data_IF_267996779047
#
_entry.id   IF_267996779047
#
_cell.length_a   1.000
_cell.length_b   1.000
_cell.length_c   1.000
_cell.angle_alpha   90.00
_cell.angle_beta   90.00
_cell.angle_gamma   90.00
#
_symmetry.space_group_name_H-M   'P 1'
#
loop_
_entity.id
_entity.type
_entity.pdbx_description
1 polymer ?
#
# COMPACT_ATOMS: atom_id res chain seq x y z
N UNK A 1 -3.98 -30.92 -21.49
CA UNK A 1 -5.26 -29.87 -22.18
C UNK A 1 -4.08 -28.79 -22.83
N UNK A 2 -4.37 -28.47 -23.81
CA UNK A 2 -3.47 -26.61 -24.37
C UNK A 2 -3.98 -25.97 -23.71
N UNK A 3 -3.84 -25.37 -23.22
CA UNK A 3 -5.00 -24.01 -22.83
C UNK A 3 -4.52 -22.91 -24.70
N UNK A 4 -5.33 -22.74 -24.97
CA UNK A 4 -5.70 -21.65 -26.07
C UNK A 4 -5.67 -20.35 -25.64
N UNK A 5 -4.58 -19.66 -25.52
CA UNK A 5 -4.31 -18.41 -24.91
C UNK A 5 -4.92 -17.21 -25.56
N UNK A 6 -5.42 -17.47 -26.61
CA UNK A 6 -5.82 -16.66 -28.08
C UNK A 6 -7.36 -16.23 -27.72
N UNK A 7 -8.32 -17.52 -26.73
CA UNK A 7 -9.50 -17.09 -26.50
C UNK A 7 -9.67 -16.42 -25.22
N UNK A 8 -8.44 -16.09 -24.47
CA UNK A 8 -8.49 -15.49 -22.96
C UNK A 8 -8.57 -13.85 -22.95
N UNK A 9 -9.58 -13.23 -22.38
CA UNK A 9 -9.80 -12.07 -22.29
C UNK A 9 -8.59 -11.66 -22.37
N UNK A 10 -7.98 -10.06 -21.41
CA UNK A 10 -7.22 -9.28 -21.43
C UNK A 10 -6.42 -9.59 -19.62
N UNK A 11 -7.70 -9.42 -19.01
CA UNK A 11 -8.14 -9.79 -17.61
C UNK A 11 -8.10 -11.11 -17.10
N UNK A 12 -8.32 -12.15 -17.72
CA UNK A 12 -7.88 -13.76 -17.70
C UNK A 12 -6.39 -13.86 -17.61
N UNK A 13 -5.55 -12.99 -18.50
CA UNK A 13 -4.22 -13.39 -19.37
C UNK A 13 -3.79 -12.50 -17.92
N UNK A 14 -4.01 -11.49 -17.49
CA UNK A 14 -3.01 -10.45 -16.86
C UNK A 14 -3.28 -11.56 -15.28
N UNK A 15 -4.40 -11.93 -15.06
CA UNK A 15 -4.94 -13.11 -13.74
C UNK A 15 -3.68 -14.33 -13.78
N UNK A 16 -3.21 -14.53 -15.06
CA UNK A 16 -2.46 -16.25 -15.06
C UNK A 16 -1.09 -15.96 -14.79
N UNK A 17 -1.30 -15.01 -15.94
CA UNK A 17 0.58 -14.49 -15.27
C UNK A 17 1.19 -13.95 -14.09
N UNK A 18 -0.11 -13.01 -13.37
CA UNK A 18 0.64 -12.67 -12.20
C UNK A 18 0.03 -14.25 -11.40
N UNK A 19 -0.48 -14.77 -11.36
CA UNK A 19 -0.53 -16.13 -10.48
C UNK A 19 0.61 -16.90 -10.76
N UNK A 20 1.01 -17.52 -11.60
CA UNK A 20 2.32 -17.58 -12.17
C UNK A 20 3.59 -16.91 -11.53
N UNK A 21 3.68 -15.61 -11.41
CA UNK A 21 4.58 -14.94 -10.83
C UNK A 21 4.74 -15.19 -9.21
N UNK A 22 3.72 -15.10 -8.60
CA UNK A 22 3.19 -15.31 -7.25
C UNK A 22 3.69 -16.75 -6.94
N UNK A 23 3.55 -17.33 -7.35
CA UNK A 23 3.78 -18.77 -7.16
C UNK A 23 5.09 -19.37 -6.79
N UNK A 24 5.90 -18.43 -8.05
CA UNK A 24 7.54 -18.50 -8.60
C UNK A 24 8.56 -18.17 -6.99
N UNK A 25 7.37 -16.80 -6.28
CA UNK A 25 8.20 -16.30 -5.13
C UNK A 25 7.47 -16.98 -4.09
N UNK A 26 6.83 -18.18 -4.03
CA UNK A 26 6.64 -18.99 -2.77
C UNK A 26 5.26 -18.41 -1.82
N UNK A 27 4.37 -17.47 -2.75
CA UNK A 27 2.92 -16.66 -2.11
C UNK A 27 2.17 -18.34 -2.79
N UNK A 28 1.20 -18.53 -1.49
CA UNK A 28 0.10 -19.56 -2.23
C UNK A 28 -1.14 -19.07 -1.68
N UNK A 29 -2.34 -19.37 -3.07
CA UNK A 29 -3.37 -18.69 -3.18
C UNK A 29 -4.55 -19.07 -1.62
N UNK A 30 -4.94 -17.88 -1.64
CA UNK A 30 -6.09 -17.62 -0.45
C UNK A 30 -7.54 -17.37 -1.34
N UNK A 31 -8.49 -17.99 -0.96
CA UNK A 31 -9.97 -17.92 -1.53
C UNK A 31 -10.64 -18.07 0.19
N UNK A 32 -11.64 -16.75 -0.14
CA UNK A 32 -12.66 -16.12 0.88
C UNK A 32 -14.03 -16.48 0.15
N UNK A 33 -15.01 -16.24 0.90
CA UNK A 33 -16.06 -16.32 0.31
C UNK A 33 -16.78 -14.91 0.25
N UNK A 34 -17.48 -14.90 -0.36
CA UNK A 34 -18.56 -13.43 -0.96
C UNK A 34 -18.41 -12.10 0.17
N UNK A 35 -19.12 -13.33 1.12
CA UNK A 35 -20.20 -12.43 2.18
C UNK A 35 -19.41 -12.38 3.42
N UNK A 36 -19.19 -11.58 4.36
CA UNK A 36 -18.82 -11.45 5.57
C UNK A 36 -19.64 -10.65 6.50
N UNK A 37 -19.80 -10.98 7.66
CA UNK A 37 -20.27 -10.20 8.77
C UNK A 37 -20.01 -8.59 9.00
N UNK A 38 -21.40 -8.01 8.52
CA UNK A 38 -20.99 -6.33 8.43
C UNK A 38 -20.11 -6.08 9.91
N UNK A 39 -20.32 -6.86 11.01
CA UNK A 39 -19.47 -6.39 12.37
C UNK A 39 -17.95 -5.92 11.96
N UNK A 40 -17.24 -7.18 11.31
CA UNK A 40 -15.98 -6.88 10.90
C UNK A 40 -15.64 -5.58 10.38
N UNK A 41 -16.78 -5.00 9.82
CA UNK A 41 -16.26 -3.51 9.28
C UNK A 41 -16.39 -2.19 10.01
N UNK A 42 -17.52 -2.16 10.56
CA UNK A 42 -17.65 -1.96 11.94
C UNK A 42 -16.65 -1.68 12.83
N UNK A 43 -15.79 -2.30 13.29
CA UNK A 43 -14.95 -2.52 14.26
C UNK A 43 -13.54 -2.24 13.03
N UNK A 44 -13.49 -2.56 11.71
CA UNK A 44 -12.41 -1.61 11.40
C UNK A 44 -12.37 -0.53 10.41
N UNK A 45 -13.22 0.64 10.76
CA UNK A 45 -13.98 1.94 10.36
C UNK A 45 -12.82 2.35 9.48
N UNK A 46 -11.50 2.34 9.47
CA UNK A 46 -10.23 2.61 8.94
C UNK A 46 -9.96 2.34 7.87
N UNK A 47 -10.50 1.47 7.78
CA UNK A 47 -10.00 0.43 6.29
C UNK A 47 -11.01 1.12 5.18
N UNK A 48 -11.96 0.25 5.53
CA UNK A 48 -13.07 1.00 4.09
C UNK A 48 -14.04 2.12 5.03
N UNK A 49 -14.61 3.13 4.16
CA UNK A 49 -15.29 4.12 4.39
C UNK A 49 -17.01 3.33 4.01
N UNK A 50 -17.55 3.43 5.13
CA UNK A 50 -19.21 2.64 5.71
C UNK A 50 -20.14 2.61 4.05
N UNK A 51 -20.10 4.07 3.97
CA UNK A 51 -21.14 4.58 3.07
C UNK A 51 -20.40 3.45 1.19
N UNK A 52 -19.72 3.02 1.13
CA UNK A 52 -19.28 2.19 0.22
C UNK A 52 -19.39 0.66 0.33
N UNK A 53 -19.91 0.33 2.17
CA UNK A 53 -19.98 -1.23 1.34
C UNK A 53 -21.84 -1.60 1.56
N UNK A 54 -21.89 -2.45 0.50
CA UNK A 54 -23.09 -3.43 0.11
C UNK A 54 -23.76 -4.03 1.27
N UNK A 55 -24.78 -4.25 2.16
CA UNK A 55 -25.00 -4.90 3.50
C UNK A 55 -26.19 -5.69 3.00
N UNK A 56 -26.57 -6.37 3.19
CA UNK A 56 -28.11 -7.21 3.25
C UNK A 56 -28.61 -8.10 4.35
N UNK A 57 -29.27 -8.69 5.08
CA UNK A 57 -29.62 -9.27 5.78
C UNK A 57 -29.78 -10.87 5.31
N UNK A 58 -29.04 -11.91 6.07
CA UNK A 58 -29.37 -12.74 5.78
C UNK A 58 -30.88 -13.95 6.23
N UNK A 59 -30.66 -14.95 6.29
CA UNK A 59 -31.88 -15.87 6.52
C UNK A 59 -32.37 -15.44 8.42
N UNK A 60 -31.60 -15.72 8.85
CA UNK A 60 -31.45 -15.42 10.25
C UNK A 60 -31.63 -13.87 10.89
N UNK A 61 -31.82 -13.09 10.09
CA UNK A 61 -31.88 -11.38 10.41
C UNK A 61 -30.35 -11.19 10.57
N UNK A 62 -29.71 -11.82 10.27
CA UNK A 62 -27.94 -11.38 10.57
C UNK A 62 -27.77 -10.29 9.54
N UNK A 63 -26.80 -8.87 10.00
CA UNK A 63 -26.33 -8.27 9.02
C UNK A 63 -25.06 -8.63 8.29
N UNK A 64 -25.20 -8.86 6.93
CA UNK A 64 -24.07 -9.38 6.51
C UNK A 64 -23.72 -8.05 5.24
N UNK A 65 -22.46 -8.27 5.08
CA UNK A 65 -21.95 -7.58 3.67
C UNK A 65 -21.49 -8.41 2.31
N UNK A 66 -21.28 -7.35 1.63
CA UNK A 66 -20.88 -7.95 0.42
C UNK A 66 -19.25 -7.55 0.36
N UNK A 67 -17.80 -8.64 0.64
CA UNK A 67 -17.13 -8.10 0.53
C UNK A 67 -16.18 -7.33 0.11
N UNK A 68 -15.89 -5.83 0.67
CA UNK A 68 -15.60 -4.59 -0.32
C UNK A 68 -13.91 -4.94 -0.45
N UNK A 69 -13.25 -5.24 0.19
CA UNK A 69 -11.57 -5.34 0.64
C UNK A 69 -11.57 -6.99 1.09
N UNK A 70 -9.86 -7.47 -0.11
CA UNK A 70 -9.86 -8.81 0.43
C UNK A 70 -8.79 -8.81 2.02
N UNK A 71 -8.02 -7.91 2.06
CA UNK A 71 -7.22 -6.98 2.99
C UNK A 71 -7.71 -7.64 4.60
N UNK A 72 -8.52 -7.35 4.75
CA UNK A 72 -9.65 -7.38 5.98
C UNK A 72 -9.47 -8.65 6.09
N UNK A 73 -9.83 -9.30 5.04
CA UNK A 73 -10.51 -10.75 5.11
C UNK A 73 -9.45 -11.73 4.97
N UNK A 74 -8.31 -11.39 4.69
CA UNK A 74 -6.91 -12.31 5.43
C UNK A 74 -6.25 -12.32 6.42
N UNK A 75 -6.32 -10.90 6.54
CA UNK A 75 -5.82 -10.37 8.28
C UNK A 75 -6.78 -11.29 9.50
N UNK A 76 -8.26 -11.44 8.87
CA UNK A 76 -8.74 -11.91 9.65
C UNK A 76 -8.59 -13.63 10.37
N UNK A 77 -7.96 -13.95 9.05
CA UNK A 77 -7.67 -15.77 8.96
C UNK A 77 -6.20 -15.66 9.64
N UNK A 78 -5.68 -14.46 9.83
CA UNK A 78 -4.31 -14.64 10.02
C UNK A 78 -3.41 -14.62 11.13
N UNK A 79 -3.20 -15.78 11.29
CA UNK A 79 -2.56 -16.04 12.56
C UNK A 79 -0.87 -15.61 13.01
N UNK A 80 -0.20 -14.17 13.88
CA UNK A 80 1.00 -14.48 14.18
C UNK A 80 1.55 -15.75 14.58
N UNK A 81 2.58 -16.15 13.86
CA UNK A 81 3.89 -17.22 14.58
C UNK A 81 5.41 -16.26 14.34
N UNK A 82 5.69 -16.52 15.28
CA UNK A 82 6.92 -15.89 15.43
C UNK A 82 8.21 -16.40 14.70
N UNK A 83 8.75 -15.42 13.93
CA UNK A 83 10.22 -16.58 12.92
C UNK A 83 9.37 -16.77 11.77
N UNK A 84 8.13 -16.61 11.76
CA UNK A 84 7.12 -16.92 10.26
C UNK A 84 6.90 -16.11 9.32
N UNK A 85 7.08 -15.77 8.46
CA UNK A 85 6.06 -14.89 7.35
C UNK A 85 5.48 -15.89 6.40
N UNK A 86 4.06 -15.27 6.54
CA UNK A 86 3.10 -16.16 5.59
C UNK A 86 2.88 -15.09 4.23
N UNK A 87 2.99 -15.62 3.35
CA UNK A 87 3.00 -15.17 1.99
C UNK A 87 1.57 -15.29 0.99
N UNK A 88 0.82 -14.87 1.02
CA UNK A 88 -0.45 -15.39 0.07
C UNK A 88 -0.63 -14.46 -0.98
N UNK A 89 -1.14 -14.95 -2.37
CA UNK A 89 -2.11 -14.09 -3.11
C UNK A 89 -3.37 -14.60 -3.59
N UNK A 90 -3.80 -13.08 -4.04
CA UNK A 90 -5.54 -13.53 -4.28
C UNK A 90 -6.10 -12.91 -5.46
N UNK A 91 -6.71 -13.57 -6.05
CA UNK A 91 -7.74 -13.14 -7.37
C UNK A 91 -9.14 -13.02 -7.54
N UNK A 92 -9.66 -12.19 -7.08
CA UNK A 92 -11.43 -12.10 -6.25
C UNK A 92 -11.93 -11.01 -6.42
N UNK A 93 -13.30 -11.21 -6.20
CA UNK A 93 -14.15 -9.69 -6.94
C UNK A 93 -14.28 -9.49 -5.52
N UNK A 94 -14.30 -8.20 -5.59
CA UNK A 94 -14.83 -7.29 -4.71
C UNK A 94 -16.16 -6.30 -4.75
N UNK A 95 -16.71 -6.47 -3.95
CA UNK A 95 -18.12 -5.75 -4.20
C UNK A 95 -17.84 -3.85 -3.73
N UNK A 96 -18.64 -2.64 -4.47
CA UNK A 96 -18.44 -1.67 -3.50
C UNK A 96 -19.46 -0.61 -4.26
N UNK A 97 -20.31 0.11 -3.43
CA UNK A 97 -21.39 1.17 -4.13
C UNK A 97 -20.37 2.42 -4.00
N UNK A 98 -20.54 2.43 -5.21
CA UNK A 98 -20.25 4.26 -6.10
C UNK A 98 -20.43 5.36 -5.04
N UNK A 99 -19.59 5.90 -4.58
CA UNK A 99 -19.96 7.69 -3.82
C UNK A 99 -20.57 7.89 -4.88
N UNK A 100 -20.53 8.40 -6.27
CA UNK A 100 -21.00 9.51 -7.02
C UNK A 100 -22.18 8.91 -7.43
N UNK A 101 -22.09 7.70 -8.09
CA UNK A 101 -23.38 7.56 -8.86
C UNK A 101 -24.05 6.61 -7.93
N UNK A 102 -23.87 6.05 -7.35
CA UNK A 102 -24.65 4.87 -5.87
C UNK A 102 -24.92 3.70 -6.81
N UNK A 103 -24.17 3.29 -8.04
CA UNK A 103 -23.67 2.24 -8.49
C UNK A 103 -23.55 1.14 -7.68
N UNK A 104 -23.79 -0.13 -7.64
CA UNK A 104 -22.64 -1.47 -7.34
C UNK A 104 -21.96 -2.02 -8.33
N UNK A 105 -20.97 -2.04 -7.70
CA UNK A 105 -19.75 -2.40 -8.96
C UNK A 105 -19.22 -3.70 -8.24
N UNK A 106 -18.79 -4.67 -9.22
CA UNK A 106 -17.92 -5.92 -9.04
C UNK A 106 -16.74 -5.70 -9.95
N UNK A 107 -15.71 -6.06 -8.56
CA UNK A 107 -14.97 -5.34 -9.17
C UNK A 107 -13.54 -6.65 -8.82
N UNK A 108 -12.58 -6.91 -10.20
CA UNK A 108 -11.99 -7.95 -10.01
C UNK A 108 -10.16 -7.30 -9.52
N UNK A 109 -10.09 -8.02 -8.19
CA UNK A 109 -8.63 -7.58 -7.47
C UNK A 109 -7.68 -8.29 -7.53
N UNK A 110 -6.86 -8.32 -7.45
CA UNK A 110 -5.27 -9.10 -7.79
C UNK A 110 -4.18 -8.77 -6.80
N UNK A 111 -3.74 -9.36 -6.41
CA UNK A 111 -2.38 -9.02 -5.54
C UNK A 111 -2.39 -9.74 -4.38
N UNK A 112 -1.46 -9.21 -3.62
CA UNK A 112 -0.71 -10.15 -2.76
C UNK A 112 -0.31 -9.93 -1.28
N UNK A 113 -0.75 -10.29 -0.01
CA UNK A 113 -0.19 -10.22 1.24
C UNK A 113 1.10 -10.67 1.63
N UNK A 114 1.99 -10.40 2.86
CA UNK A 114 3.12 -10.62 3.13
C UNK A 114 2.51 -10.45 4.68
N UNK A 115 2.80 -10.87 4.99
CA UNK A 115 2.73 -11.08 6.83
C UNK A 115 3.75 -12.08 7.83
N UNK A 116 3.56 -11.05 8.75
CA UNK A 116 4.61 -11.79 10.00
C UNK A 116 5.76 -10.90 10.62
N UNK A 117 7.03 -11.41 10.48
CA UNK A 117 8.06 -11.11 10.79
C UNK A 117 8.93 -10.16 9.71
N UNK A 118 8.37 -9.06 8.99
CA UNK A 118 8.74 -8.22 8.21
C UNK A 118 9.81 -8.13 8.09
N UNK A 119 11.37 -8.04 7.49
CA UNK A 119 12.31 -7.86 6.86
C UNK A 119 12.60 -6.49 5.95
N UNK A 120 13.65 -6.38 5.82
CA UNK A 120 13.90 -5.48 4.64
C UNK A 120 14.31 -6.73 3.26
N UNK A 121 14.61 -8.07 3.48
CA UNK A 121 14.18 -9.15 2.39
C UNK A 121 12.87 -8.56 1.82
N UNK A 122 12.01 -8.98 3.03
CA UNK A 122 10.33 -8.97 2.40
C UNK A 122 9.75 -7.91 1.61
N UNK A 123 10.33 -6.50 2.24
CA UNK A 123 10.25 -5.26 1.41
C UNK A 123 10.50 -5.00 -0.14
N UNK A 124 12.04 -5.62 0.09
CA UNK A 124 12.41 -5.77 -1.41
C UNK A 124 11.80 -6.44 -2.35
N UNK A 125 11.27 -8.11 -1.50
CA UNK A 125 10.32 -8.79 -2.39
C UNK A 125 9.64 -8.12 -3.30
N UNK A 126 8.41 -7.56 -2.27
CA UNK A 126 6.80 -6.92 -2.45
C UNK A 126 7.04 -6.21 -3.21
N UNK A 127 7.68 -5.34 -3.31
CA UNK A 127 8.29 -3.86 -4.07
C UNK A 127 8.61 -4.19 -5.41
N UNK A 128 9.64 -5.14 -5.56
CA UNK A 128 9.55 -6.18 -6.91
C UNK A 128 8.97 -6.95 -7.30
N UNK A 129 8.00 -7.83 -6.46
CA UNK A 129 6.58 -8.43 -7.15
C UNK A 129 5.78 -6.68 -7.76
N UNK A 130 5.65 -5.62 -6.87
CA UNK A 130 4.68 -4.88 -7.44
C UNK A 130 5.15 -4.77 -8.78
N UNK A 131 6.56 -3.96 -9.20
CA UNK A 131 6.95 -3.53 -10.52
C UNK A 131 7.04 -4.92 -11.41
N UNK A 132 7.27 -6.13 -11.09
CA UNK A 132 7.03 -6.95 -12.17
C UNK A 132 5.88 -6.84 -12.61
N UNK A 133 4.28 -7.06 -11.49
CA UNK A 133 3.08 -7.16 -11.64
C UNK A 133 2.62 -6.02 -12.60
N UNK A 134 2.86 -4.53 -11.94
CA UNK A 134 3.15 -3.69 -13.68
C UNK A 134 3.28 -4.11 -14.86
N UNK A 135 4.84 -4.27 -14.60
CA UNK A 135 5.67 -4.51 -16.00
C UNK A 135 4.63 -5.40 -17.14
N UNK A 136 4.32 -6.49 -16.27
CA UNK A 136 3.26 -8.08 -16.91
C UNK A 136 1.98 -7.73 -17.57
N UNK A 137 1.34 -6.05 -16.99
CA UNK A 137 0.24 -6.12 -17.78
C UNK A 137 0.21 -4.73 -18.30
N UNK A 138 1.75 -3.95 -18.48
CA UNK A 138 1.81 -3.13 -19.57
C UNK A 138 3.85 -2.34 -19.11
N UNK A 139 3.93 -2.48 -20.51
CA UNK A 139 5.22 -2.07 -20.36
C UNK A 139 5.13 -0.36 -20.00
N UNK A 140 4.86 0.51 -19.88
CA UNK A 140 4.23 2.07 -20.07
C UNK A 140 3.82 2.08 -18.23
N UNK A 141 4.54 1.74 -17.17
CA UNK A 141 3.52 1.63 -15.77
C UNK A 141 4.79 2.73 -15.33
N UNK A 142 4.01 3.71 -13.97
CA UNK A 142 5.21 4.00 -13.01
C UNK A 142 4.74 3.19 -11.79
N UNK A 143 5.83 2.81 -10.83
CA UNK A 143 5.65 2.74 -9.65
C UNK A 143 5.76 3.47 -8.86
N UNK A 144 5.19 4.29 -7.48
CA UNK A 144 5.34 5.20 -6.97
C UNK A 144 5.83 4.87 -4.98
N UNK A 145 6.65 5.15 -4.20
CA UNK A 145 7.23 4.65 -3.29
C UNK A 145 6.90 5.51 -2.39
N UNK A 146 6.80 5.81 -1.42
CA UNK A 146 6.88 6.07 -0.13
C UNK A 146 7.70 5.23 0.93
N UNK A 147 7.36 6.09 1.86
CA UNK A 147 8.04 5.29 3.49
C UNK A 147 7.08 6.49 5.01
N UNK A 148 6.58 5.91 5.06
CA UNK A 148 5.38 6.58 5.89
C UNK A 148 6.45 6.67 7.31
N UNK A 149 7.47 5.46 7.74
CA UNK A 149 8.22 5.69 8.69
C UNK A 149 9.38 6.61 9.08
N UNK A 150 9.79 6.96 7.45
CA UNK A 150 10.69 8.57 7.29
C UNK A 150 9.33 9.53 7.81
N UNK A 151 8.35 10.09 7.27
CA UNK A 151 7.86 10.87 7.96
C UNK A 151 6.96 10.96 9.45
N UNK A 152 6.57 9.70 9.91
CA UNK A 152 6.74 9.29 11.18
C UNK A 152 8.14 9.96 12.25
N UNK A 153 9.13 9.24 11.32
CA UNK A 153 10.44 9.75 12.72
C UNK A 153 10.33 11.27 12.64
N UNK A 154 10.42 11.73 11.63
CA UNK A 154 10.74 13.35 11.22
C UNK A 154 9.55 14.02 11.91
N UNK A 155 8.69 13.34 12.24
CA UNK A 155 7.36 13.74 13.20
C UNK A 155 7.38 13.54 14.95
N UNK A 156 8.61 12.83 15.33
CA UNK A 156 8.77 11.96 16.59
C UNK A 156 8.27 13.20 17.62
N UNK A 157 8.97 14.14 17.66
CA UNK A 157 8.80 15.39 18.46
C UNK A 157 7.57 16.06 18.68
N UNK A 158 6.92 15.94 17.45
CA UNK A 158 5.46 16.30 17.42
C UNK A 158 4.54 15.42 18.13
N UNK A 159 3.32 16.55 18.56
CA UNK A 159 2.41 15.26 19.40
C UNK A 159 1.10 14.84 18.59
N UNK A 160 1.01 13.61 18.51
CA UNK A 160 -0.09 12.61 18.19
C UNK A 160 -1.00 13.43 17.24
N UNK A 161 -1.59 14.33 18.02
CA UNK A 161 -2.97 14.57 17.57
C UNK A 161 -2.41 16.12 16.70
N UNK A 162 -1.27 16.23 16.17
CA UNK A 162 -1.15 17.10 15.32
C UNK A 162 -0.68 16.12 13.82
N UNK A 163 0.19 15.11 14.43
CA UNK A 163 0.78 14.00 13.25
C UNK A 163 -0.31 13.58 12.21
N UNK A 164 -1.59 13.60 12.72
CA UNK A 164 -2.45 12.92 11.27
C UNK A 164 -2.80 14.52 10.04
N UNK A 165 -2.80 15.55 10.69
CA UNK A 165 -3.33 16.65 10.25
C UNK A 165 -1.66 17.07 9.25
N UNK A 166 -0.67 17.16 9.99
CA UNK A 166 0.65 17.26 9.05
C UNK A 166 0.36 16.32 8.09
N UNK A 167 0.22 14.91 8.25
CA UNK A 167 0.58 14.09 7.23
C UNK A 167 -0.89 14.63 6.10
N UNK A 168 -2.17 14.65 6.32
CA UNK A 168 -3.08 15.13 5.82
C UNK A 168 -2.30 16.35 4.83
N UNK A 169 -1.50 17.86 5.02
CA UNK A 169 -1.52 18.53 4.51
C UNK A 169 -0.10 18.38 4.08
N UNK A 170 0.66 17.06 3.91
CA UNK A 170 1.57 16.38 3.18
C UNK A 170 1.04 15.70 1.86
N UNK A 171 0.00 15.29 1.51
CA UNK A 171 -0.84 14.48 1.21
C UNK A 171 -1.59 15.91 -0.27
N UNK A 172 -1.55 16.98 0.61
CA UNK A 172 -2.25 17.89 -0.21
C UNK A 172 -0.89 18.79 -0.47
N UNK A 173 0.04 18.65 -0.17
CA UNK A 173 1.41 19.27 -0.61
C UNK A 173 1.53 20.83 -0.19
N UNK A 174 0.93 21.28 1.09
CA UNK A 174 0.36 22.38 1.73
C UNK A 174 0.95 22.62 2.99
N UNK A 175 1.88 22.67 3.52
CA UNK A 175 2.89 22.58 4.42
C UNK A 175 3.29 24.04 5.14
N UNK A 176 2.48 25.25 4.57
CA UNK A 176 2.35 26.80 5.10
C UNK A 176 1.73 26.39 6.43
N UNK A 177 2.97 27.24 7.11
CA UNK A 177 2.34 27.40 8.89
C UNK A 177 2.96 26.41 9.79
N UNK A 178 3.11 25.23 9.56
CA UNK A 178 3.35 24.30 10.16
C UNK A 178 3.68 24.50 11.38
N UNK A 179 4.94 25.18 11.80
CA UNK A 179 5.44 25.60 13.08
C UNK A 179 4.44 26.47 13.75
N UNK A 180 3.69 27.54 13.48
CA UNK A 180 2.22 28.16 14.23
C UNK A 180 1.30 27.06 14.48
N UNK A 181 1.01 26.36 13.96
CA UNK A 181 -0.53 26.18 14.12
C UNK A 181 -0.31 24.57 14.91
N UNK A 182 0.84 23.77 14.71
CA UNK A 182 1.23 22.44 15.64
C UNK A 182 2.74 22.45 15.96
N UNK A 183 3.26 23.33 16.25
CA UNK A 183 4.43 23.43 17.24
C UNK A 183 5.56 22.92 17.00
N UNK A 184 5.49 22.91 14.98
CA UNK A 184 6.99 22.35 14.82
C UNK A 184 8.08 23.06 14.85
N UNK A 185 9.14 22.57 15.09
CA UNK A 185 10.46 23.49 15.21
C UNK A 185 10.69 23.50 13.62
N UNK A 186 11.40 24.74 13.57
CA UNK A 186 12.07 25.44 12.25
C UNK A 186 12.66 24.70 10.99
N UNK A 187 13.48 23.27 11.71
CA UNK A 187 13.84 22.42 11.10
C UNK A 187 13.48 21.63 10.65
N UNK A 188 12.41 21.19 11.49
CA UNK A 188 11.08 20.48 11.20
C UNK A 188 10.91 20.36 10.17
N UNK A 189 10.33 21.71 10.02
CA UNK A 189 9.11 22.52 8.94
C UNK A 189 10.03 22.54 7.98
N UNK A 190 11.39 22.91 7.58
CA UNK A 190 12.02 22.95 6.42
C UNK A 190 12.65 22.12 5.60
N UNK A 191 12.90 20.46 7.13
CA UNK A 191 13.28 19.19 6.21
C UNK A 191 11.81 18.49 5.50
N UNK A 192 10.46 18.91 6.19
CA UNK A 192 9.20 18.55 5.74
C UNK A 192 9.47 19.25 4.43
N UNK A 193 9.52 20.84 3.96
CA UNK A 193 9.15 21.36 2.95
C UNK A 193 10.50 20.69 1.96
N UNK A 194 11.24 20.27 2.02
CA UNK A 194 11.91 19.38 1.07
C UNK A 194 11.75 18.26 0.62
N UNK A 195 11.33 17.47 1.76
CA UNK A 195 10.98 15.93 1.77
C UNK A 195 9.69 16.14 0.48
N UNK A 196 8.85 17.06 0.47
CA UNK A 196 7.51 17.12 -0.30
C UNK A 196 7.64 17.59 -1.10
N UNK A 197 8.63 18.55 -1.67
CA UNK A 197 9.26 19.07 -2.97
C UNK A 197 10.25 18.02 -3.60
N UNK A 198 10.54 17.24 -2.99
CA UNK A 198 11.46 16.34 -3.77
C UNK A 198 10.99 15.35 -4.20
N UNK A 199 10.71 15.42 -5.26
CA UNK A 199 9.98 13.48 -5.83
C UNK A 199 10.70 13.73 -7.12
N UNK A 200 10.08 12.12 -7.98
CA UNK A 200 10.62 11.66 -8.91
C UNK A 200 11.69 10.90 -8.96
N UNK A 201 12.75 10.72 -9.64
CA UNK A 201 13.68 9.61 -10.07
C UNK A 201 14.51 9.60 -8.54
N UNK A 202 14.42 8.17 -8.11
CA UNK A 202 14.47 7.45 -6.87
C UNK A 202 16.24 8.04 -6.23
N UNK A 203 16.87 8.42 -7.10
CA UNK A 203 18.77 8.80 -7.03
C UNK A 203 18.88 10.08 -6.65
N UNK A 204 17.74 10.85 -7.44
CA UNK A 204 17.99 12.53 -7.10
C UNK A 204 17.22 12.57 -5.70
N UNK A 205 16.33 12.08 -5.38
CA UNK A 205 15.68 11.61 -4.30
C UNK A 205 16.44 11.57 -3.02
N UNK A 206 16.78 10.52 -2.90
CA UNK A 206 17.88 9.68 -1.73
C UNK A 206 18.88 10.85 -2.27
N UNK A 207 19.84 11.36 -2.99
CA UNK A 207 20.85 12.29 -2.71
C UNK A 207 19.95 13.35 -2.35
N UNK A 208 19.29 13.85 -2.56
CA UNK A 208 18.88 15.47 -1.67
C UNK A 208 18.51 15.39 -0.35
N UNK A 209 17.37 14.11 0.03
CA UNK A 209 17.14 13.86 1.35
C UNK A 209 18.43 13.10 2.15
N UNK A 210 19.55 12.86 1.65
CA UNK A 210 20.95 12.24 2.54
C UNK A 210 21.58 14.18 2.81
N UNK A 211 21.06 15.26 2.50
CA UNK A 211 21.84 16.39 2.91
C UNK A 211 21.22 17.27 4.05
N UNK A 212 20.00 16.52 4.66
CA UNK A 212 19.39 16.79 5.43
C UNK A 212 19.63 16.33 6.70
N UNK A 213 19.96 17.20 8.01
CA UNK A 213 19.98 16.50 9.01
C UNK A 213 18.77 15.83 10.15
N UNK A 214 18.86 14.41 9.62
CA UNK A 214 17.59 13.48 10.15
C UNK A 214 18.30 13.15 11.64
N UNK A 215 17.16 12.53 12.16
CA UNK A 215 17.45 11.84 13.70
C UNK A 215 17.97 10.65 13.30
N UNK A 216 18.35 9.47 14.02
CA UNK A 216 18.59 8.37 13.78
C UNK A 216 17.35 7.72 12.86
N UNK A 217 16.16 6.86 13.14
CA UNK A 217 15.55 6.74 13.11
C UNK A 217 14.28 7.01 11.60
N UNK A 218 14.58 8.68 11.45
CA UNK A 218 14.70 8.89 10.06
C UNK A 218 15.96 8.49 9.27
N UNK A 219 17.26 8.76 9.62
CA UNK A 219 18.20 7.99 8.63
C UNK A 219 18.13 6.50 8.39
N UNK A 220 18.03 6.11 9.47
CA UNK A 220 17.32 4.47 9.22
C UNK A 220 16.32 4.57 8.01
N UNK A 221 15.28 4.82 8.36
CA UNK A 221 14.27 4.63 7.49
C UNK A 221 14.74 5.55 5.84
N UNK A 222 15.12 6.52 5.97
CA UNK A 222 16.21 6.55 4.33
C UNK A 222 17.36 5.78 3.88
N UNK A 223 17.70 4.72 4.88
CA UNK A 223 18.06 3.42 4.03
C UNK A 223 17.61 2.46 3.60
N UNK A 224 16.32 2.40 4.00
CA UNK A 224 15.57 1.46 3.81
C UNK A 224 15.32 1.75 2.10
N UNK A 225 14.39 2.82 1.93
CA UNK A 225 14.25 2.90 1.15
C UNK A 225 15.45 2.52 -0.30
N UNK A 226 16.53 3.93 0.33
CA UNK A 226 17.65 3.56 -0.75
C UNK A 226 18.07 2.19 -1.02
N UNK A 227 17.55 0.76 0.19
CA UNK A 227 18.34 -0.40 -0.09
C UNK A 227 17.17 -0.97 -0.98
N UNK A 228 15.59 -0.83 -0.63
CA UNK A 228 14.92 -1.16 -1.91
C UNK A 228 15.12 -0.56 -3.34
N UNK A 229 14.95 0.21 -3.54
CA UNK A 229 15.53 0.70 -5.01
C UNK A 229 17.08 0.54 -5.36
N UNK A 230 17.77 -0.06 -4.81
CA UNK A 230 19.27 -0.29 -4.94
C UNK A 230 18.49 -1.93 -5.37
N UNK A 231 17.94 -2.46 -4.62
CA UNK A 231 17.36 -3.91 -5.00
C UNK A 231 16.54 -4.19 -6.08
N UNK A 232 15.72 -2.88 -6.63
CA UNK A 232 15.01 -3.16 -7.65
C UNK A 232 15.86 -2.61 -9.15
N UNK A 233 17.01 -1.63 -8.76
CA UNK A 233 18.04 -1.26 -9.81
C UNK A 233 18.55 -2.73 -10.13
N UNK A 234 19.33 -3.23 -9.79
CA UNK A 234 19.71 -4.73 -9.36
C UNK A 234 19.16 -5.55 -10.15
N UNK A 235 17.86 -5.69 -9.89
CA UNK A 235 16.65 -6.58 -10.91
C UNK A 235 16.61 -5.91 -11.77
N UNK A 236 17.06 -4.47 -12.84
CA UNK A 236 16.62 -3.76 -13.93
C UNK A 236 14.93 -3.41 -13.89
N UNK A 237 14.68 -3.41 -13.13
CA UNK A 237 13.19 -2.50 -12.00
C UNK A 237 13.06 -1.27 -12.12
N UNK A 238 14.27 -0.57 -12.22
CA UNK A 238 14.29 1.00 -11.50
C UNK A 238 13.96 1.92 -12.67
N UNK A 239 13.50 1.31 -13.69
CA UNK A 239 13.37 2.08 -15.25
C UNK A 239 12.01 3.15 -14.55
N UNK A 240 10.78 2.93 -14.38
CA UNK A 240 9.89 3.39 -14.02
C UNK A 240 9.36 3.20 -12.47
N UNK A 241 10.31 3.91 -11.70
CA UNK A 241 10.41 4.32 -10.23
C UNK A 241 10.50 5.56 -9.60
N UNK A 242 9.64 6.33 -9.19
CA UNK A 242 9.54 7.17 -8.75
C UNK A 242 9.79 7.33 -6.88
N UNK A 243 10.37 8.26 -6.20
CA UNK A 243 9.97 7.95 -4.96
C UNK A 243 8.60 9.58 -4.87
N UNK A 244 7.75 9.53 -4.03
CA UNK A 244 6.84 10.51 -3.92
C UNK A 244 6.51 10.40 -2.41
N UNK A 245 6.54 11.04 -1.43
CA UNK A 245 6.16 11.40 0.03
C UNK A 245 5.22 12.13 -0.03
N UNK A 246 4.40 12.85 -0.96
CA UNK A 246 3.15 13.14 -0.81
C UNK A 246 2.22 12.09 -0.83
N UNK A 247 2.85 10.74 -1.26
CA UNK A 247 1.73 9.51 -1.05
C UNK A 247 1.63 8.56 -0.24
N UNK A 248 1.10 9.31 0.91
CA UNK A 248 0.37 8.91 1.89
C UNK A 248 -1.14 7.94 2.24
N UNK A 249 -0.59 7.09 2.87
CA UNK A 249 -1.93 6.06 3.23
C UNK A 249 -2.27 6.79 4.07
N UNK A 250 -3.66 7.09 4.08
CA UNK A 250 -5.22 7.59 5.48
C UNK A 250 -4.57 6.76 6.57
N UNK A 251 -3.98 7.24 7.79
CA UNK A 251 -3.78 6.83 9.04
C UNK A 251 -4.95 6.80 9.83
N UNK A 252 -6.19 6.61 8.82
CA UNK A 252 -7.29 7.26 9.67
C UNK A 252 -7.76 5.50 9.62
#
# INVERSE_FOLDING_TARGET
MKINKNTMKSDEKATFELRGLYEKYGYSRFKTGKFEEYELYVRNKDFIAADSIITFSDTNGKLMALKPDLTLSIVKNYRYIPGYVEKVYYSENIYRASKTTHAYREILQTGLECMGDIDIYNLCEVTALAARSLSAISSDYLLEISHMGLIEAMLSSVENSAKEQIVKRISEKNLHSLCREYGVDEETDRNLEILVSTYGNYRKVIDRLKKLNLNREAAQALKEIECICSALSANRLARNINVDFSIVNDMS
#
